data_IF_663614275688
#
_entry.id   IF_663614275688
#
_cell.length_a   1.000
_cell.length_b   1.000
_cell.length_c   1.000
_cell.angle_alpha   90.00
_cell.angle_beta   90.00
_cell.angle_gamma   90.00
#
_symmetry.space_group_name_H-M   'P 1'
#
loop_
_entity.id
_entity.type
_entity.pdbx_description
1 polymer ?
#
# COMPACT_ATOMS: atom_id res chain seq x y z
N UNK A 1 19.38 -36.93 2.25
CA UNK A 1 19.19 -35.89 1.68
C UNK A 1 20.80 -34.83 1.30
N UNK A 2 20.93 -34.31 0.69
CA UNK A 2 22.12 -33.78 0.07
C UNK A 2 23.32 -33.09 1.23
N UNK A 3 24.24 -32.91 1.74
CA UNK A 3 25.17 -32.64 2.47
C UNK A 3 24.75 -31.00 2.28
N UNK A 4 24.36 -30.74 1.74
CA UNK A 4 24.03 -28.93 1.79
C UNK A 4 22.72 -28.85 2.63
N UNK A 5 21.99 -29.32 2.07
CA UNK A 5 20.69 -29.81 3.18
C UNK A 5 20.78 -29.99 4.34
N UNK A 6 21.58 -31.28 4.70
CA UNK A 6 21.36 -30.93 6.25
C UNK A 6 22.41 -30.12 6.95
N UNK A 7 23.38 -29.37 6.17
CA UNK A 7 24.36 -28.21 6.67
C UNK A 7 23.33 -26.86 7.59
N UNK A 8 22.06 -26.97 6.41
CA UNK A 8 21.45 -25.65 6.45
C UNK A 8 20.17 -26.37 8.08
N UNK A 9 19.75 -27.61 8.07
CA UNK A 9 19.04 -27.84 8.59
C UNK A 9 19.39 -28.06 10.36
N UNK A 10 20.54 -28.28 10.33
CA UNK A 10 21.35 -28.13 11.43
C UNK A 10 21.31 -27.12 12.05
N UNK A 11 21.44 -25.74 11.24
CA UNK A 11 21.73 -24.77 11.98
C UNK A 11 20.05 -23.72 11.67
N UNK A 12 18.93 -23.74 11.20
CA UNK A 12 18.22 -23.05 10.60
C UNK A 12 16.61 -23.88 10.94
N UNK A 13 16.92 -25.12 11.22
CA UNK A 13 15.55 -25.70 11.76
C UNK A 13 14.41 -25.90 10.58
N UNK A 14 15.01 -25.88 9.02
CA UNK A 14 14.01 -25.70 7.87
C UNK A 14 13.22 -26.41 7.62
N UNK A 15 13.32 -27.88 8.10
CA UNK A 15 12.16 -29.11 8.08
C UNK A 15 11.04 -28.13 9.17
N UNK A 16 10.86 -27.86 9.94
CA UNK A 16 9.87 -27.49 11.04
C UNK A 16 9.66 -26.08 9.83
N UNK A 17 9.83 -25.62 9.14
CA UNK A 17 9.04 -24.90 8.24
C UNK A 17 8.13 -25.64 7.45
N UNK A 18 8.98 -25.67 6.90
CA UNK A 18 8.47 -27.30 5.88
C UNK A 18 6.82 -27.85 6.18
N UNK A 19 7.33 -28.22 7.61
CA UNK A 19 6.01 -29.54 8.29
C UNK A 19 4.94 -28.46 8.78
N UNK A 20 5.17 -27.09 8.87
CA UNK A 20 4.21 -25.81 9.44
C UNK A 20 3.67 -25.81 8.01
N UNK A 21 3.95 -25.56 6.88
CA UNK A 21 3.94 -25.18 5.88
C UNK A 21 2.56 -26.03 5.45
N UNK A 22 3.41 -27.11 5.63
CA UNK A 22 2.26 -28.72 4.64
C UNK A 22 1.21 -29.34 5.99
N UNK A 23 1.21 -28.88 6.70
CA UNK A 23 -0.12 -28.39 7.61
C UNK A 23 -1.41 -27.95 7.49
N UNK A 24 -0.84 -27.32 6.76
CA UNK A 24 -2.33 -26.08 6.35
C UNK A 24 -3.01 -26.98 5.55
N UNK A 25 -4.51 -26.82 5.76
CA UNK A 25 -5.79 -27.35 4.87
C UNK A 25 -6.71 -25.61 4.43
N UNK A 26 -7.61 -26.32 3.51
CA UNK A 26 -8.01 -25.00 2.68
C UNK A 26 -9.57 -25.57 3.05
N UNK A 27 -10.38 -25.01 3.74
CA UNK A 27 -11.63 -25.82 4.50
C UNK A 27 -12.53 -25.27 2.86
N UNK A 28 -13.56 -26.21 2.89
CA UNK A 28 -14.15 -26.29 1.83
C UNK A 28 -15.17 -25.13 1.40
N UNK A 29 -15.49 -24.45 2.46
CA UNK A 29 -16.36 -23.03 2.29
C UNK A 29 -15.58 -21.79 1.78
N UNK A 30 -14.29 -21.88 1.89
CA UNK A 30 -14.05 -21.20 1.13
C UNK A 30 -13.87 -20.84 -0.87
N UNK A 31 -14.38 -19.93 -0.81
CA UNK A 31 -14.65 -19.89 -2.14
C UNK A 31 -13.63 -18.69 -2.95
N UNK A 32 -14.04 -18.49 -4.42
CA UNK A 32 -13.08 -17.34 -5.03
C UNK A 32 -13.02 -15.79 -4.49
N UNK A 33 -14.05 -15.49 -3.64
CA UNK A 33 -13.97 -14.19 -2.92
C UNK A 33 -12.84 -14.02 -1.72
N UNK A 34 -12.73 -15.27 -1.20
CA UNK A 34 -11.46 -15.92 -0.12
C UNK A 34 -10.26 -14.69 -0.85
N UNK A 35 -10.06 -14.71 -2.27
CA UNK A 35 -8.61 -14.04 -2.59
C UNK A 35 -8.73 -12.52 -2.85
N UNK A 36 -9.60 -12.40 -2.80
CA UNK A 36 -9.31 -11.10 -2.95
C UNK A 36 -8.37 -10.07 -2.10
N UNK A 37 -8.22 -10.51 -0.86
CA UNK A 37 -7.43 -9.87 0.08
C UNK A 37 -5.77 -10.64 -0.73
N UNK A 38 -5.56 -11.53 -1.09
CA UNK A 38 -4.48 -12.27 -2.08
C UNK A 38 -3.67 -11.06 -3.01
N UNK A 39 -5.25 -10.84 -3.89
CA UNK A 39 -5.29 -9.72 -5.08
C UNK A 39 -4.42 -8.59 -4.55
N UNK A 40 -5.33 -8.09 -3.59
CA UNK A 40 -4.66 -6.71 -2.84
C UNK A 40 -3.13 -6.30 -2.82
N UNK A 41 -2.74 -7.78 -2.06
CA UNK A 41 -1.83 -7.88 -1.96
C UNK A 41 -0.52 -8.09 -3.03
N UNK A 42 -0.88 -8.32 -3.95
CA UNK A 42 -0.29 -8.73 -5.02
C UNK A 42 0.08 -7.60 -5.78
N UNK A 43 -1.39 -6.65 -6.31
CA UNK A 43 -1.48 -5.13 -6.52
C UNK A 43 -0.09 -4.31 -5.81
N UNK A 44 0.10 -4.66 -3.92
CA UNK A 44 0.76 -3.29 -3.86
C UNK A 44 2.09 -4.04 -4.12
N UNK A 45 2.43 -5.68 -4.45
CA UNK A 45 4.39 -5.55 -4.73
C UNK A 45 4.12 -5.58 -6.02
N UNK A 46 3.29 -4.98 -6.97
CA UNK A 46 3.31 -4.60 -8.55
C UNK A 46 3.70 -2.62 -8.09
N UNK A 47 2.53 -2.11 -6.86
CA UNK A 47 3.19 -0.72 -6.52
C UNK A 47 4.43 -0.61 -5.84
N UNK A 48 5.21 -0.99 -5.31
CA UNK A 48 6.21 -1.76 -4.61
C UNK A 48 7.58 -1.77 -5.96
N UNK A 49 7.77 -2.80 -6.76
CA UNK A 49 8.32 -3.22 -7.45
C UNK A 49 8.67 -1.66 -8.86
N UNK A 50 7.30 -1.24 -9.09
CA UNK A 50 7.11 -0.19 -10.46
C UNK A 50 7.57 1.06 -9.66
N UNK A 51 7.36 1.23 -8.94
CA UNK A 51 7.33 2.49 -8.02
C UNK A 51 9.10 3.08 -7.84
N UNK A 52 9.38 2.11 -7.45
CA UNK A 52 10.84 2.11 -6.95
C UNK A 52 12.07 1.99 -8.25
N UNK A 53 11.43 1.44 -9.38
CA UNK A 53 11.54 1.67 -10.80
C UNK A 53 11.71 3.43 -11.46
N UNK A 54 10.68 3.72 -10.44
CA UNK A 54 10.59 5.26 -11.10
C UNK A 54 11.48 6.37 -10.54
N UNK A 55 12.13 5.53 -8.83
CA UNK A 55 12.42 6.60 -7.93
C UNK A 55 14.45 6.85 -8.50
N UNK A 56 14.45 5.97 -9.51
CA UNK A 56 15.66 5.96 -10.29
C UNK A 56 15.32 7.62 -11.06
N UNK A 57 14.33 7.71 -11.74
CA UNK A 57 14.51 8.72 -13.09
C UNK A 57 13.47 10.01 -12.43
N UNK A 58 12.71 9.85 -11.53
CA UNK A 58 11.61 10.90 -10.74
C UNK A 58 12.72 12.23 -10.24
N UNK A 59 12.12 13.28 -9.96
CA UNK A 59 12.68 14.11 -9.74
C UNK A 59 12.02 15.21 -8.70
N UNK A 60 12.00 15.35 -7.51
CA UNK A 60 10.89 15.90 -6.32
C UNK A 60 11.01 17.18 -6.54
N UNK A 61 11.36 17.87 -7.69
CA UNK A 61 11.22 19.39 -7.66
C UNK A 61 10.25 20.03 -8.40
N UNK A 62 9.75 21.28 -8.41
CA UNK A 62 8.19 21.87 -8.91
C UNK A 62 8.73 22.25 -10.24
N UNK A 63 10.16 22.35 -10.34
CA UNK A 63 10.46 22.55 -11.73
C UNK A 63 11.08 21.41 -12.81
N UNK A 64 11.18 20.32 -11.96
CA UNK A 64 11.52 18.76 -13.13
C UNK A 64 10.51 18.04 -12.59
N UNK A 65 9.18 18.15 -11.84
CA UNK A 65 8.68 16.83 -11.57
C UNK A 65 7.94 16.61 -12.64
N UNK A 66 7.43 17.71 -13.32
CA UNK A 66 6.42 17.37 -14.61
C UNK A 66 7.28 16.80 -15.89
N UNK A 67 8.48 17.46 -16.18
CA UNK A 67 9.82 16.96 -17.17
C UNK A 67 10.16 15.77 -16.93
N UNK A 68 10.41 15.31 -16.00
CA UNK A 68 10.98 14.00 -15.46
C UNK A 68 9.49 12.92 -15.52
N UNK A 69 8.76 13.03 -15.19
CA UNK A 69 7.63 12.61 -15.36
C UNK A 69 7.95 11.59 -17.26
N UNK A 70 7.70 13.38 -17.97
CA UNK A 70 7.36 13.10 -19.34
C UNK A 70 8.54 12.39 -19.76
N UNK A 71 10.05 12.47 -19.51
CA UNK A 71 11.88 12.00 -19.84
C UNK A 71 10.92 10.12 -19.62
N UNK A 72 10.73 9.84 -18.43
CA UNK A 72 9.93 8.53 -18.03
C UNK A 72 9.30 8.07 -19.49
N UNK A 73 8.53 9.01 -19.70
CA UNK A 73 7.06 8.29 -20.39
C UNK A 73 7.85 8.06 -22.29
N UNK A 74 8.88 8.67 -22.60
CA UNK A 74 9.39 9.07 -24.00
C UNK A 74 10.67 8.77 -23.96
N UNK A 75 11.70 8.75 -23.10
CA UNK A 75 12.71 8.72 -22.88
C UNK A 75 13.72 7.09 -22.67
N UNK A 76 12.54 6.71 -21.38
CA UNK A 76 12.86 5.51 -20.62
C UNK A 76 12.76 4.27 -21.66
N UNK A 77 13.27 3.11 -21.81
CA UNK A 77 12.73 1.77 -22.01
C UNK A 77 12.02 1.26 -21.82
N UNK A 78 10.46 1.17 -22.36
CA UNK A 78 9.79 0.77 -21.20
C UNK A 78 9.58 1.17 -19.94
N UNK A 79 9.21 2.67 -19.93
CA UNK A 79 9.57 3.91 -18.75
C UNK A 79 7.42 4.12 -19.05
N UNK A 80 7.46 4.27 -20.21
CA UNK A 80 5.76 4.01 -20.27
C UNK A 80 4.45 2.92 -19.53
N UNK A 81 5.26 1.52 -19.81
CA UNK A 81 4.70 0.54 -19.29
C UNK A 81 4.71 0.53 -18.02
N UNK A 82 5.64 0.50 -17.22
CA UNK A 82 6.48 0.49 -15.92
C UNK A 82 5.61 2.13 -15.94
N UNK A 83 5.11 3.40 -15.21
CA UNK A 83 3.89 4.09 -15.09
C UNK A 83 2.64 3.57 -15.19
N UNK A 84 2.54 3.42 -16.67
CA UNK A 84 1.04 2.85 -16.80
C UNK A 84 0.58 1.61 -15.99
N UNK A 85 1.79 0.88 -16.03
CA UNK A 85 1.26 -0.34 -15.08
C UNK A 85 0.99 0.01 -13.21
N UNK A 86 1.78 0.75 -12.79
CA UNK A 86 1.98 1.49 -11.49
C UNK A 86 0.49 2.56 -11.66
N UNK A 87 -0.08 3.05 -12.30
CA UNK A 87 -1.32 3.72 -12.13
C UNK A 87 -2.53 2.75 -12.09
N UNK A 88 -2.52 2.53 -13.10
CA UNK A 88 -3.53 1.16 -13.26
C UNK A 88 -3.65 -0.20 -12.36
N UNK A 89 -2.72 -0.93 -11.61
CA UNK A 89 -2.42 -1.26 -10.80
C UNK A 89 -2.89 -0.75 -8.92
N UNK A 90 -2.54 0.76 -8.87
CA UNK A 90 -3.20 1.64 -7.65
C UNK A 90 -4.24 1.50 -7.85
N UNK A 91 -5.21 2.14 -8.82
CA UNK A 91 -6.94 1.53 -8.98
C UNK A 91 -7.13 0.07 -8.68
N UNK A 92 -6.45 -0.81 -9.30
CA UNK A 92 -6.69 -1.96 -8.64
C UNK A 92 -6.89 -2.40 -7.51
N UNK A 93 -5.17 -2.26 -6.75
CA UNK A 93 -5.35 -2.26 -5.67
C UNK A 93 -6.29 -2.06 -4.65
N UNK A 94 -7.16 -0.61 -4.59
CA UNK A 94 -8.16 -0.12 -4.23
C UNK A 94 -9.36 -0.55 -4.58
N UNK A 95 -9.58 -0.71 -5.83
CA UNK A 95 -10.71 -2.10 -6.13
C UNK A 95 -11.05 -3.33 -5.70
N UNK A 96 -9.81 -3.75 -5.28
CA UNK A 96 -9.77 -5.53 -4.86
C UNK A 96 -10.08 -4.95 -3.11
N UNK A 97 -9.59 -4.62 -2.90
CA UNK A 97 -9.38 -3.67 -0.99
C UNK A 97 -11.06 -3.75 -0.60
N UNK A 98 -11.77 -3.02 -1.41
CA UNK A 98 -13.25 -2.30 -1.33
C UNK A 98 -13.90 -4.35 -1.14
N UNK A 99 -13.16 -4.61 -2.50
CA UNK A 99 -14.26 -5.99 -2.50
C UNK A 99 -13.26 -7.13 -1.68
N UNK A 100 -12.75 -7.03 -0.59
CA UNK A 100 -12.31 -7.55 -0.20
C UNK A 100 -12.57 -7.43 1.22
N UNK A 101 -12.84 -6.00 1.84
CA UNK A 101 -13.88 -5.38 3.01
C UNK A 101 -15.22 -6.16 3.04
N UNK A 102 -15.85 -5.79 1.94
CA UNK A 102 -17.14 -6.56 1.50
C UNK A 102 -17.47 -7.87 1.88
N UNK A 103 -16.20 -8.68 1.20
CA UNK A 103 -15.95 -9.84 1.53
C UNK A 103 -16.21 -10.65 3.21
N UNK A 104 -15.07 -9.91 3.95
CA UNK A 104 -14.92 -9.86 5.14
C UNK A 104 -16.27 -9.78 5.72
N UNK A 105 -16.74 -8.49 5.51
CA UNK A 105 -18.24 -8.22 6.37
C UNK A 105 -19.82 -8.60 6.22
N UNK A 106 -19.85 -9.67 4.87
CA UNK A 106 -20.42 -10.56 4.46
C UNK A 106 -20.63 -11.66 5.09
N UNK A 107 -19.25 -11.93 4.88
CA UNK A 107 -18.91 -13.63 5.74
C UNK A 107 -18.70 -13.71 7.27
N UNK A 108 -18.65 -12.56 7.95
CA UNK A 108 -18.77 -11.81 9.58
C UNK A 108 -17.17 -12.19 9.86
N UNK A 109 -16.22 -12.13 9.29
CA UNK A 109 -15.27 -12.71 9.09
C UNK A 109 -13.95 -11.47 10.39
N UNK A 110 -14.85 -10.57 10.73
CA UNK A 110 -14.35 -9.66 11.26
C UNK A 110 -14.93 -10.01 12.66
N UNK A 111 -15.88 -10.91 13.17
CA UNK A 111 -16.57 -11.00 14.55
C UNK A 111 -15.49 -11.98 15.83
N UNK A 112 -15.08 -12.08 16.47
CA UNK A 112 -14.62 -12.32 17.79
C UNK A 112 -14.29 -13.91 17.60
N UNK A 113 -12.77 -14.17 17.33
CA UNK A 113 -11.86 -13.91 17.83
C UNK A 113 -10.67 -12.58 17.01
N UNK A 114 -11.78 -12.23 16.15
CA UNK A 114 -10.70 -11.62 14.88
C UNK A 114 -10.91 -10.24 14.80
N UNK A 115 -11.11 -9.59 15.78
CA UNK A 115 -11.71 -8.24 15.73
C UNK A 115 -10.22 -6.98 15.20
N UNK A 116 -8.91 -7.19 16.14
CA UNK A 116 -7.99 -7.01 15.65
C UNK A 116 -7.51 -6.99 14.13
N UNK A 117 -8.07 -8.14 13.70
CA UNK A 117 -7.66 -7.92 12.26
C UNK A 117 -8.19 -7.70 11.38
N UNK A 118 -9.48 -7.12 11.46
CA UNK A 118 -10.21 -6.05 11.28
C UNK A 118 -9.74 -4.70 11.41
N UNK A 119 -9.29 -4.44 12.74
CA UNK A 119 -8.55 -2.95 12.89
C UNK A 119 -7.38 -2.81 12.06
N UNK A 120 -6.42 -3.52 11.98
CA UNK A 120 -5.16 -3.15 11.33
C UNK A 120 -5.53 -3.48 9.73
N UNK A 121 -6.80 -4.12 9.12
CA UNK A 121 -7.28 -3.92 7.83
C UNK A 121 -7.80 -2.39 7.39
N UNK A 122 -8.46 -1.74 8.34
CA UNK A 122 -9.33 -0.34 8.61
C UNK A 122 -7.21 0.55 8.51
N UNK A 123 -6.89 0.35 9.32
CA UNK A 123 -5.53 1.07 9.27
C UNK A 123 -4.46 1.41 8.03
N UNK A 124 -4.59 -0.24 7.44
CA UNK A 124 -4.24 -0.40 5.95
C UNK A 124 -5.17 0.35 4.56
N UNK A 125 -5.89 0.03 5.12
CA UNK A 125 -7.15 0.98 4.32
C UNK A 125 -6.76 2.48 3.87
N UNK A 126 -6.92 2.92 4.97
CA UNK A 126 -6.01 4.56 5.26
C UNK A 126 -4.90 4.85 4.64
N UNK A 127 -4.04 3.96 4.84
CA UNK A 127 -2.69 4.23 4.35
C UNK A 127 -2.44 3.94 2.95
N UNK A 128 -3.39 2.99 2.34
CA UNK A 128 -3.86 3.22 0.69
C UNK A 128 -4.54 3.45 0.21
N UNK A 129 -5.45 4.35 1.12
CA UNK A 129 -6.06 5.90 0.43
C UNK A 129 -5.31 7.06 0.34
N UNK A 130 -4.01 7.08 1.46
CA UNK A 130 -3.05 8.00 1.90
C UNK A 130 -1.96 8.23 0.55
N UNK A 131 -1.72 6.64 0.20
CA UNK A 131 -0.83 6.34 -0.87
C UNK A 131 -1.57 7.35 -2.26
N UNK A 132 -2.91 6.78 -2.47
CA UNK A 132 -3.37 7.39 -3.72
C UNK A 132 -3.57 8.94 -3.64
N UNK A 133 -3.76 9.80 -2.42
CA UNK A 133 -3.53 11.49 -2.24
C UNK A 133 -2.42 11.83 -2.44
N UNK A 134 -1.42 11.50 -1.91
CA UNK A 134 0.55 11.46 -1.76
C UNK A 134 0.92 11.04 -2.97
N UNK A 135 0.22 10.35 -3.65
CA UNK A 135 1.42 9.88 -5.20
C UNK A 135 0.26 10.40 -6.34
N UNK A 136 -0.91 10.80 -6.13
CA UNK A 136 -1.45 11.77 -6.96
C UNK A 136 -1.29 12.81 -7.52
N UNK A 137 -0.55 13.72 -6.84
CA UNK A 137 0.00 15.08 -6.95
C UNK A 137 1.66 15.05 -7.83
N UNK A 138 2.21 14.03 -7.52
CA UNK A 138 3.52 13.59 -7.69
C UNK A 138 4.09 13.81 -9.43
N UNK A 139 3.25 13.82 -10.30
CA UNK A 139 3.41 14.31 -11.62
C UNK A 139 3.69 16.19 -11.73
N UNK A 140 3.20 16.67 -10.49
CA UNK A 140 2.98 17.86 -10.33
C UNK A 140 2.16 18.77 -11.55
N UNK A 141 1.11 17.90 -12.47
CA UNK A 141 0.32 18.83 -13.67
C UNK A 141 -0.94 19.68 -12.95
N UNK A 142 -1.59 20.49 -13.81
CA UNK A 142 -2.90 21.01 -12.94
C UNK A 142 -3.62 19.79 -12.32
N UNK A 143 -3.70 18.65 -12.50
CA UNK A 143 -5.32 17.93 -12.11
C UNK A 143 -4.80 17.38 -10.71
N UNK A 144 -3.32 17.04 -10.69
CA UNK A 144 -2.90 16.86 -9.22
C UNK A 144 -3.00 17.34 -8.05
N UNK A 145 -2.17 18.62 -9.01
CA UNK A 145 -1.45 20.73 -8.04
C UNK A 145 -3.66 20.83 -7.52
N UNK A 146 -4.51 20.82 -8.09
CA UNK A 146 -5.39 21.64 -7.38
C UNK A 146 -6.25 20.28 -6.73
N UNK A 147 -6.63 19.13 -7.46
CA UNK A 147 -6.32 18.21 -5.85
C UNK A 147 -5.97 18.30 -4.84
N UNK A 148 -4.07 18.09 -5.00
CA UNK A 148 -3.71 18.62 -3.48
C UNK A 148 -3.84 19.83 -2.88
N UNK A 149 -4.40 20.90 -3.63
CA UNK A 149 -4.64 21.83 -2.81
C UNK A 149 -6.04 22.00 -2.01
N UNK A 150 -6.92 21.68 -2.40
CA UNK A 150 -8.30 21.26 -2.00
C UNK A 150 -8.34 20.30 -0.88
N UNK A 151 -7.67 18.81 -1.13
CA UNK A 151 -7.60 18.12 0.19
C UNK A 151 -6.68 18.25 1.21
N UNK A 152 -5.32 19.16 1.15
CA UNK A 152 -4.61 19.64 2.15
C UNK A 152 -5.14 20.67 2.63
N UNK A 153 -6.46 21.27 2.05
CA UNK A 153 -7.15 23.08 2.86
C UNK A 153 -8.59 22.39 3.48
N UNK A 154 -8.96 20.54 3.53
CA UNK A 154 -9.81 20.42 4.41
C UNK A 154 -9.70 20.60 6.05
N UNK A 155 -8.64 20.14 6.46
CA UNK A 155 -8.25 20.18 7.91
C UNK A 155 -8.54 21.35 8.16
N UNK A 156 -8.60 22.74 7.59
CA UNK A 156 -8.81 24.04 7.97
C UNK A 156 -9.96 24.23 9.13
N UNK A 157 -11.11 23.67 8.66
CA UNK A 157 -11.91 23.95 9.31
C UNK A 157 -12.57 23.00 10.72
N UNK A 158 -11.23 22.53 11.27
CA UNK A 158 -10.91 21.76 12.77
C UNK A 158 -10.96 22.84 13.45
N UNK A 159 -11.75 23.05 14.58
CA UNK A 159 -11.38 24.32 15.41
C UNK A 159 -10.04 23.78 16.11
N UNK A 160 -9.26 24.85 16.50
CA UNK A 160 -8.19 25.17 17.72
C UNK A 160 -7.22 24.70 16.58
N UNK A 161 -7.18 23.61 16.15
CA UNK A 161 -5.79 22.81 15.46
C UNK A 161 -5.76 22.74 13.66
N UNK A 162 -6.70 22.97 13.31
CA UNK A 162 -6.46 22.72 12.02
C UNK A 162 -5.78 24.23 10.80
N UNK A 163 -5.80 25.11 11.31
CA UNK A 163 -4.79 25.80 10.64
C UNK A 163 -3.16 25.08 10.51
N UNK A 164 -3.02 24.36 11.91
CA UNK A 164 -1.19 24.22 12.26
C UNK A 164 -1.33 22.76 11.48
N UNK A 165 -2.63 22.01 11.35
CA UNK A 165 -2.56 20.97 10.65
C UNK A 165 -2.38 21.16 9.05
N UNK A 166 -2.55 22.12 8.83
CA UNK A 166 -3.06 22.46 7.22
C UNK A 166 -1.37 23.37 6.86
N UNK A 167 -0.48 23.66 8.03
CA UNK A 167 0.50 24.30 7.61
C UNK A 167 1.87 23.02 7.74
N UNK A 168 1.60 22.24 8.60
CA UNK A 168 2.37 20.77 8.76
C UNK A 168 1.92 20.13 7.71
N UNK A 169 0.84 19.94 7.43
CA UNK A 169 0.88 18.97 5.58
C UNK A 169 1.33 19.36 4.48
N UNK A 170 1.02 21.05 4.53
CA UNK A 170 1.88 22.05 3.21
C UNK A 170 3.61 22.31 2.95
N UNK A 171 3.70 22.38 4.50
CA UNK A 171 5.03 23.16 4.65
C UNK A 171 4.94 24.52 4.63
N UNK A 172 3.95 25.44 4.70
CA UNK A 172 3.70 26.75 4.52
C UNK A 172 2.57 27.04 4.32
N UNK A 173 1.83 28.31 4.07
CA UNK A 173 0.71 29.01 3.98
C UNK A 173 0.26 28.30 2.49
N UNK A 174 0.49 27.98 1.33
CA UNK A 174 -0.01 27.33 0.24
C UNK A 174 0.92 26.10 -0.21
N UNK A 175 -0.24 25.25 -1.03
CA UNK A 175 0.98 24.35 -2.05
C UNK A 175 1.71 25.14 -2.64
N UNK A 176 3.01 24.35 -2.43
CA UNK A 176 4.27 24.50 -3.24
C UNK A 176 5.41 23.45 -3.29
N UNK A 177 6.84 23.87 -3.16
CA UNK A 177 8.27 23.00 -3.34
C UNK A 177 8.42 22.08 -1.81
N UNK A 178 7.71 22.46 -0.98
CA UNK A 178 8.07 21.96 0.47
C UNK A 178 6.64 20.74 0.71
N UNK A 179 5.39 21.51 -0.17
CA UNK A 179 4.26 20.21 0.28
C UNK A 179 4.77 19.00 -0.91
N UNK A 180 5.64 19.26 -2.18
CA UNK A 180 5.95 17.73 -2.86
C UNK A 180 7.38 17.28 -2.18
N UNK A 181 8.10 17.88 -1.74
CA UNK A 181 9.28 17.20 -0.64
C UNK A 181 8.58 16.81 0.19
N UNK A 182 7.42 16.70 1.03
CA UNK A 182 7.44 16.08 2.17
C UNK A 182 6.02 14.92 1.63
N UNK A 183 5.52 15.15 0.42
CA UNK A 183 4.51 14.06 0.25
C UNK A 183 5.45 12.87 -0.75
N UNK A 184 6.15 13.37 -1.04
CA UNK A 184 7.18 12.77 -1.61
C UNK A 184 7.85 11.73 -0.63
N UNK A 185 8.44 11.74 0.23
CA UNK A 185 8.95 11.42 1.34
C UNK A 185 7.54 10.79 2.19
N UNK A 186 6.77 11.44 2.18
CA UNK A 186 4.97 10.20 2.75
C UNK A 186 5.12 9.36 1.88
N UNK A 187 4.96 9.34 0.30
CA UNK A 187 4.72 8.65 -0.42
C UNK A 187 5.82 7.56 -0.32
N UNK A 188 6.65 7.78 -0.92
CA UNK A 188 8.26 6.60 -0.63
C UNK A 188 8.36 5.95 0.20
N UNK A 189 8.48 6.73 1.46
CA UNK A 189 9.28 6.25 2.67
C UNK A 189 7.96 5.65 3.46
N UNK A 190 7.83 6.92 4.63
CA UNK A 190 6.63 6.45 5.68
C UNK A 190 5.43 5.79 5.64
N UNK A 191 4.71 5.99 3.99
CA UNK A 191 3.20 5.42 3.99
C UNK A 191 4.07 4.01 3.30
N UNK A 192 5.33 3.51 2.77
CA UNK A 192 5.36 1.94 2.46
C UNK A 192 6.04 1.59 3.78
N UNK A 193 6.73 2.35 4.77
CA UNK A 193 7.36 1.41 6.26
C UNK A 193 5.52 1.14 7.36
N UNK A 194 5.02 1.80 7.23
CA UNK A 194 3.90 2.07 7.88
C UNK A 194 2.96 0.32 7.38
N UNK A 195 2.17 0.80 6.18
CA UNK A 195 1.51 -0.62 5.53
C UNK A 195 2.41 -1.69 5.78
N UNK A 196 3.86 -2.01 5.65
CA UNK A 196 4.43 -3.27 5.71
C UNK A 196 4.91 -4.12 7.18
N UNK A 197 4.46 -2.40 8.17
CA UNK A 197 4.29 -2.83 9.31
C UNK A 197 2.83 -3.58 10.16
N UNK A 198 1.51 -2.75 9.36
CA UNK A 198 -0.07 -3.23 9.23
C UNK A 198 0.09 -4.69 9.08
N UNK A 199 0.87 -4.49 7.37
CA UNK A 199 0.10 -5.97 6.56
C UNK A 199 1.26 -7.11 7.67
N UNK A 200 2.17 -7.01 8.07
CA UNK A 200 2.80 -7.97 8.65
C UNK A 200 2.04 -8.44 9.65
N UNK A 201 1.66 -7.48 10.78
CA UNK A 201 0.61 -7.95 12.22
C UNK A 201 -0.55 -8.57 11.39
N UNK A 202 -0.81 -8.13 10.31
CA UNK A 202 -2.40 -8.47 9.67
C UNK A 202 -1.92 -9.84 9.41
N UNK A 203 -0.94 -10.39 9.10
CA UNK A 203 -0.69 -11.55 8.20
C UNK A 203 -0.14 -12.57 9.19
N UNK A 204 0.64 -12.09 10.49
CA UNK A 204 0.83 -12.89 11.47
C UNK A 204 -0.81 -13.22 12.17
N UNK A 205 -1.76 -12.22 11.95
CA UNK A 205 -3.09 -12.71 12.76
C UNK A 205 -3.93 -13.58 12.60
N UNK A 206 -4.08 -13.33 10.91
CA UNK A 206 -4.10 -14.46 10.21
C UNK A 206 -3.91 -15.94 10.04
N UNK A 207 -2.35 -15.97 10.23
CA UNK A 207 -2.04 -17.19 10.27
C UNK A 207 -2.07 -17.92 11.22
N UNK A 208 -1.72 -17.17 12.45
CA UNK A 208 -2.48 -17.80 14.15
C UNK A 208 -3.61 -18.13 14.58
N UNK A 209 -4.86 -17.52 13.72
CA UNK A 209 -5.88 -17.60 14.23
C UNK A 209 -7.05 -18.43 13.28
N UNK A 210 -6.17 -18.51 11.94
CA UNK A 210 -7.00 -19.11 10.72
C UNK A 210 -7.67 -18.37 10.09
N UNK A 211 -8.47 -19.28 8.67
CA UNK A 211 -9.67 -18.27 8.30
C UNK A 211 -10.86 -18.32 8.92
N UNK A 212 -12.24 -17.61 8.89
CA UNK A 212 -13.50 -17.95 9.54
C UNK A 212 -14.07 -19.19 9.56
N UNK A 213 -14.94 -19.67 9.91
CA UNK A 213 -15.96 -20.59 9.72
C UNK A 213 -16.90 -21.04 8.85
N UNK A 214 -17.49 -21.59 8.37
CA UNK A 214 -18.70 -21.45 7.64
C UNK A 214 -19.57 -20.55 8.10
N UNK A 215 -20.56 -19.69 6.68
CA UNK A 215 -21.28 -19.14 6.85
C UNK A 215 -22.64 -19.81 7.73
#
# INVERSE_FOLDING_TARGET
>A
MSKIYDWFEERLEIQSIADDISSKYVPPHVNIFYCFGGITFTCFLVQVATGFAMTFYYRPTVAEAFTSVQYLMTQVNFGWLIRSIHRWSASMMVLMMILHIFRVYLTGGFKKPRELTWVTGVLMAVCTVSFGVTGYSLPWDQIGYWAVKIVTGVPDAIPVIGPGVVELLRGGVAVGQSTLTRFYSLHTFVLPLFTAVFMLMHFLMIRKQGISGPL
#
